data_IF_044051923766
#
_entry.id   IF_044051923766
#
_cell.length_a   1.000
_cell.length_b   1.000
_cell.length_c   1.000
_cell.angle_alpha   90.00
_cell.angle_beta   90.00
_cell.angle_gamma   90.00
#
_symmetry.space_group_name_H-M   'P 1'
#
loop_
_entity.id
_entity.type
_entity.pdbx_description
1 polymer ?
#
# COMPACT_ATOMS: atom_id res chain seq x y z
N UNK A 1 8.69 -29.98 19.17
CA UNK A 1 7.49 -29.26 19.21
C UNK A 1 7.02 -28.12 18.18
N UNK A 2 6.59 -28.73 17.05
CA UNK A 2 6.27 -27.98 15.83
C UNK A 2 5.15 -27.09 15.93
N UNK A 3 4.78 -26.70 14.82
CA UNK A 3 3.22 -25.56 14.87
C UNK A 3 2.20 -26.69 14.38
N UNK A 4 2.91 -27.79 13.92
CA UNK A 4 1.74 -28.81 13.94
C UNK A 4 1.39 -29.76 15.35
N UNK A 5 1.73 -29.47 16.64
CA UNK A 5 0.76 -29.88 17.38
C UNK A 5 -0.12 -29.28 18.06
N UNK A 6 -0.66 -28.47 17.25
CA UNK A 6 -1.72 -26.96 17.73
C UNK A 6 -3.12 -27.38 17.37
N UNK A 7 -2.88 -28.77 16.24
CA UNK A 7 -4.20 -29.62 15.66
C UNK A 7 -4.74 -27.96 14.60
N UNK A 8 -4.38 -27.40 14.03
CA UNK A 8 -4.89 -26.13 13.00
C UNK A 8 -4.29 -27.02 11.73
N UNK A 9 -5.54 -26.28 11.10
CA UNK A 9 -5.57 -26.91 9.76
C UNK A 9 -4.80 -26.51 8.54
N UNK A 10 -3.96 -25.60 8.76
CA UNK A 10 -3.15 -24.84 8.08
C UNK A 10 -2.13 -24.12 8.61
N UNK A 11 -1.23 -25.06 9.57
CA UNK A 11 -0.16 -24.71 10.61
C UNK A 11 1.11 -23.44 9.74
N UNK A 12 1.57 -24.12 8.46
CA UNK A 12 2.05 -22.82 7.85
C UNK A 12 1.86 -21.61 7.31
N UNK A 13 0.56 -21.52 6.63
CA UNK A 13 -0.45 -20.53 6.29
C UNK A 13 -0.26 -19.66 7.59
N UNK A 14 -0.87 -20.03 8.60
CA UNK A 14 -1.35 -19.09 9.63
C UNK A 14 0.16 -18.70 10.41
N UNK A 15 1.26 -19.33 10.26
CA UNK A 15 2.95 -18.98 10.59
C UNK A 15 3.12 -18.25 9.39
N UNK A 16 2.94 -17.82 8.17
CA UNK A 16 3.24 -16.90 7.12
C UNK A 16 2.47 -15.48 7.69
N UNK A 17 1.02 -15.91 7.99
CA UNK A 17 -0.03 -14.71 7.89
C UNK A 17 0.67 -13.20 9.59
N UNK A 18 0.91 -14.81 10.61
CA UNK A 18 1.55 -14.00 11.64
C UNK A 18 2.72 -13.25 11.96
N UNK A 19 3.90 -13.87 11.21
CA UNK A 19 5.28 -13.65 10.28
C UNK A 19 4.80 -12.14 10.07
N UNK A 20 3.89 -12.01 8.69
CA UNK A 20 3.58 -10.94 8.06
C UNK A 20 3.01 -9.87 8.88
N UNK A 21 2.22 -10.04 9.94
CA UNK A 21 1.45 -9.24 10.53
C UNK A 21 2.61 -8.92 11.67
N UNK A 22 3.49 -9.56 12.58
CA UNK A 22 4.15 -9.12 13.08
C UNK A 22 5.01 -7.88 12.49
N UNK A 23 5.74 -8.41 11.36
CA UNK A 23 7.15 -7.55 10.75
C UNK A 23 6.20 -6.45 10.35
N UNK A 24 5.30 -6.40 10.27
CA UNK A 24 3.87 -5.43 9.36
C UNK A 24 3.80 -4.10 10.53
N UNK A 25 3.57 -4.85 11.69
CA UNK A 25 3.07 -4.01 12.83
C UNK A 25 4.25 -3.03 13.56
N UNK A 26 5.56 -4.30 13.35
CA UNK A 26 7.25 -3.77 14.30
C UNK A 26 7.29 -2.32 13.38
N UNK A 27 7.22 -2.22 12.04
CA UNK A 27 7.79 -0.98 11.09
C UNK A 27 6.69 -0.03 11.03
N UNK A 28 5.64 -0.50 10.40
CA UNK A 28 4.04 -0.14 9.66
C UNK A 28 3.86 1.10 11.35
N UNK A 29 3.83 0.59 12.69
CA UNK A 29 2.35 1.12 13.99
C UNK A 29 3.94 2.81 14.29
N UNK A 30 5.05 2.01 14.03
CA UNK A 30 6.06 3.44 14.80
C UNK A 30 6.23 4.13 13.63
N UNK A 31 6.41 3.62 12.25
CA UNK A 31 6.65 5.22 11.22
C UNK A 31 5.20 5.47 11.00
N UNK A 32 4.40 5.05 10.90
CA UNK A 32 2.81 5.83 11.11
C UNK A 32 2.42 6.80 11.63
N UNK A 33 2.98 6.48 13.34
CA UNK A 33 2.47 7.63 14.07
C UNK A 33 4.25 9.07 13.90
N UNK A 34 5.34 8.69 13.57
CA UNK A 34 6.23 9.13 13.35
C UNK A 34 5.69 10.35 12.17
N UNK A 35 5.05 9.43 10.63
CA UNK A 35 4.70 10.35 9.49
C UNK A 35 4.06 11.31 10.29
N UNK A 36 2.42 10.80 11.19
CA UNK A 36 1.09 11.18 11.38
C UNK A 36 1.82 12.69 12.08
N UNK A 37 3.04 12.32 13.10
CA UNK A 37 3.16 13.87 14.02
C UNK A 37 4.30 14.64 12.92
N UNK A 38 4.85 14.22 12.11
CA UNK A 38 5.22 15.37 11.37
C UNK A 38 4.26 16.04 10.27
N UNK A 39 3.04 15.25 9.60
CA UNK A 39 2.32 15.43 8.75
C UNK A 39 1.43 16.82 9.84
N UNK A 40 1.23 16.61 10.97
CA UNK A 40 0.41 17.36 11.94
C UNK A 40 1.33 18.89 12.56
N UNK A 41 2.27 18.89 12.48
CA UNK A 41 3.41 19.96 12.52
C UNK A 41 3.62 20.53 11.48
N UNK A 42 3.30 20.15 10.04
CA UNK A 42 3.02 20.64 9.27
C UNK A 42 1.86 21.30 8.51
N UNK A 43 1.13 20.63 8.81
CA UNK A 43 -0.54 21.26 8.81
C UNK A 43 -0.83 22.80 9.82
N UNK A 44 -0.42 22.47 11.15
CA UNK A 44 -0.85 23.49 11.81
C UNK A 44 0.21 24.52 11.79
N UNK A 45 1.32 24.66 11.39
CA UNK A 45 2.42 25.38 11.87
C UNK A 45 2.91 25.79 10.34
N UNK A 46 3.52 24.96 9.72
CA UNK A 46 4.19 25.31 8.07
C UNK A 46 3.18 26.17 7.21
N UNK A 47 1.87 25.28 7.28
CA UNK A 47 0.59 25.83 6.48
C UNK A 47 0.56 27.31 6.58
N UNK A 48 -0.17 27.39 7.93
CA UNK A 48 -0.41 28.89 8.22
C UNK A 48 0.53 29.86 8.23
N UNK A 49 1.76 29.68 8.34
CA UNK A 49 2.78 31.02 8.09
C UNK A 49 2.73 30.91 6.14
N UNK A 50 3.06 29.68 5.50
CA UNK A 50 3.04 29.92 4.36
C UNK A 50 1.78 31.04 3.48
N UNK A 51 0.56 30.82 4.10
CA UNK A 51 -0.54 31.10 3.19
C UNK A 51 0.27 32.93 3.67
N UNK A 52 0.67 32.72 4.86
CA UNK A 52 0.41 34.64 4.77
C UNK A 52 1.45 35.33 4.09
N UNK A 53 2.75 34.56 3.98
CA UNK A 53 3.63 34.79 2.87
C UNK A 53 3.01 34.49 1.27
N UNK A 54 2.25 33.23 1.21
CA UNK A 54 1.79 33.82 -0.41
C UNK A 54 0.70 34.79 -0.69
N UNK A 55 0.05 35.07 0.71
CA UNK A 55 -0.42 36.65 0.33
C UNK A 55 0.49 37.96 -0.26
N UNK A 56 1.26 38.13 0.80
CA UNK A 56 2.44 39.33 1.12
C UNK A 56 3.48 39.34 -0.05
N UNK A 57 4.24 38.02 -0.74
CA UNK A 57 4.98 38.11 -1.85
C UNK A 57 4.89 38.86 -2.76
N UNK A 58 3.70 38.82 -3.42
CA UNK A 58 2.89 39.08 -5.05
C UNK A 58 2.75 40.29 -4.72
N UNK A 59 2.07 40.69 -3.88
CA UNK A 59 1.64 42.03 -3.82
C UNK A 59 2.63 42.81 -3.29
N UNK A 60 4.00 43.22 -2.81
CA UNK A 60 5.16 43.99 -2.61
C UNK A 60 5.63 43.50 -3.91
N UNK A 61 6.08 42.69 -4.71
CA UNK A 61 6.52 42.66 -5.98
C UNK A 61 5.96 43.49 -7.09
N UNK A 62 5.06 43.44 -6.92
CA UNK A 62 4.00 43.95 -8.27
C UNK A 62 3.97 45.08 -7.60
N UNK A 63 3.60 45.98 -6.61
CA UNK A 63 3.88 47.03 -6.16
C UNK A 63 5.40 47.50 -6.65
N UNK A 64 6.42 46.87 -6.25
CA UNK A 64 7.82 47.39 -6.63
C UNK A 64 8.42 47.53 -7.80
N UNK A 65 6.99 47.36 -8.83
CA UNK A 65 7.29 46.93 -10.35
C UNK A 65 5.80 47.19 -11.05
N UNK A 66 5.56 48.23 -10.48
CA UNK A 66 4.56 48.74 -11.25
C UNK A 66 5.39 50.35 -12.33
N UNK A 67 4.42 49.94 -13.80
CA UNK A 67 5.09 51.01 -14.22
C UNK A 67 4.60 52.27 -13.66
N UNK A 68 5.07 53.24 -14.45
CA UNK A 68 5.29 54.79 -14.40
C UNK A 68 3.97 55.02 -15.28
N UNK A 69 2.97 56.19 -14.74
CA UNK A 69 1.69 56.12 -15.14
C UNK A 69 2.25 56.76 -16.74
N UNK A 70 1.42 55.37 -17.55
CA UNK A 70 0.57 55.56 -18.98
C UNK A 70 1.97 53.90 -19.57
N UNK A 71 3.08 53.58 -19.52
CA UNK A 71 3.63 52.53 -19.67
C UNK A 71 2.93 51.45 -19.95
N UNK A 72 3.20 51.13 -20.95
CA UNK A 72 2.72 49.62 -21.50
C UNK A 72 3.71 48.45 -20.80
N UNK A 73 2.78 47.19 -20.08
CA UNK A 73 3.93 46.94 -19.64
C UNK A 73 4.18 46.01 -20.10
N UNK A 74 5.30 45.82 -20.64
CA UNK A 74 6.38 44.79 -21.73
C UNK A 74 5.97 43.00 -21.15
N UNK A 75 5.32 42.23 -21.54
CA UNK A 75 5.32 40.84 -21.49
C UNK A 75 6.65 40.11 -21.27
N UNK A 76 7.96 40.97 -21.32
CA UNK A 76 9.23 40.25 -20.60
C UNK A 76 9.24 40.60 -19.34
N UNK A 77 8.93 41.95 -18.85
CA UNK A 77 9.05 42.41 -17.38
C UNK A 77 7.52 41.48 -16.44
N UNK A 78 6.64 41.14 -17.30
CA UNK A 78 5.29 40.23 -16.73
C UNK A 78 6.23 38.58 -16.44
N UNK A 79 7.03 38.13 -17.27
CA UNK A 79 7.41 36.72 -16.87
C UNK A 79 8.53 37.38 -15.76
N UNK A 80 9.44 37.98 -15.57
CA UNK A 80 10.55 38.13 -14.87
C UNK A 80 9.99 38.65 -13.45
N UNK A 81 8.88 39.02 -13.52
CA UNK A 81 7.85 39.54 -12.30
C UNK A 81 7.21 38.30 -11.66
N UNK A 82 7.08 37.17 -12.56
CA UNK A 82 6.22 35.75 -11.90
C UNK A 82 7.52 35.03 -11.76
N UNK A 83 8.50 35.26 -12.39
CA UNK A 83 9.81 34.52 -12.36
C UNK A 83 10.47 34.62 -10.60
N UNK A 84 10.63 35.78 -10.03
CA UNK A 84 10.88 36.76 -8.91
C UNK A 84 10.21 36.29 -8.22
N UNK A 85 8.66 36.21 -8.23
CA UNK A 85 7.46 35.63 -7.36
C UNK A 85 7.37 34.12 -7.19
N UNK A 86 7.50 33.43 -8.02
CA UNK A 86 7.88 31.95 -7.70
C UNK A 86 9.55 31.77 -7.07
N UNK A 87 10.46 32.65 -7.27
CA UNK A 87 11.68 32.26 -6.84
C UNK A 87 11.95 32.38 -5.08
N UNK A 88 10.96 33.59 -5.06
CA UNK A 88 11.23 34.00 -3.55
C UNK A 88 9.94 32.98 -2.46
N UNK A 89 9.04 33.00 -3.23
CA UNK A 89 8.21 31.99 -2.51
C UNK A 89 8.94 30.74 -2.58
N UNK A 90 9.95 29.67 -3.60
CA UNK A 90 10.49 28.60 -3.42
C UNK A 90 11.43 28.84 -2.41
N UNK A 91 12.21 30.04 -2.18
CA UNK A 91 13.38 29.99 -1.87
C UNK A 91 12.37 29.93 0.05
N UNK A 92 11.24 30.81 0.54
CA UNK A 92 10.51 30.78 1.79
C UNK A 92 10.11 29.67 1.92
N UNK A 93 9.43 28.50 1.14
CA UNK A 93 8.97 27.29 1.39
C UNK A 93 10.43 26.39 1.87
N UNK A 94 11.57 26.65 0.86
CA UNK A 94 12.44 25.64 1.19
C UNK A 94 12.92 25.98 2.77
N UNK A 95 13.01 27.49 3.18
CA UNK A 95 13.39 27.67 4.57
C UNK A 95 12.07 27.12 5.68
N UNK A 96 11.20 27.15 5.26
CA UNK A 96 9.94 26.89 6.26
C UNK A 96 10.12 25.58 6.55
N UNK A 97 10.36 24.50 5.35
CA UNK A 97 10.75 23.03 6.03
C UNK A 97 11.50 22.82 6.18
N UNK A 98 12.65 23.88 6.01
CA UNK A 98 13.94 23.09 6.70
C UNK A 98 13.88 23.40 7.91
N UNK A 99 13.42 24.78 8.91
CA UNK A 99 13.32 25.18 10.13
C UNK A 99 12.41 24.15 11.11
N UNK A 100 11.26 23.87 10.19
CA UNK A 100 10.69 23.14 11.23
C UNK A 100 10.67 21.29 10.75
N UNK A 101 11.89 21.22 10.15
CA UNK A 101 12.07 19.85 9.78
C UNK A 101 10.96 18.48 9.26
N UNK A 102 10.01 19.30 8.53
CA UNK A 102 8.69 18.86 8.16
C UNK A 102 9.02 18.53 6.40
N UNK A 103 10.23 18.24 5.84
CA UNK A 103 10.01 18.05 4.66
C UNK A 103 9.15 16.75 4.06
N UNK A 104 8.28 16.62 3.23
CA UNK A 104 7.64 15.41 3.07
C UNK A 104 8.67 14.25 2.15
N UNK A 105 9.48 15.04 1.34
CA UNK A 105 10.73 14.10 0.35
C UNK A 105 11.01 13.55 1.41
N UNK A 106 11.87 13.86 2.46
CA UNK A 106 13.08 12.78 3.06
C UNK A 106 12.16 12.04 4.35
N UNK A 107 10.80 12.27 4.69
CA UNK A 107 10.02 11.62 5.57
C UNK A 107 9.16 10.48 4.39
N UNK A 108 9.33 10.42 3.16
CA UNK A 108 8.67 9.69 2.22
C UNK A 108 10.11 8.57 2.16
N UNK A 109 11.09 8.74 1.96
CA UNK A 109 12.40 8.43 1.61
C UNK A 109 12.73 7.27 3.03
N UNK A 110 12.63 8.37 4.09
CA UNK A 110 13.08 7.49 5.15
C UNK A 110 12.55 6.11 5.17
N UNK A 111 10.34 6.36 5.36
CA UNK A 111 9.79 5.12 5.03
C UNK A 111 10.31 4.52 4.18
N UNK A 112 10.63 4.59 3.14
CA UNK A 112 10.85 3.64 1.65
C UNK A 112 11.87 2.83 2.09
N UNK A 113 12.97 3.42 2.29
CA UNK A 113 14.77 3.01 2.75
C UNK A 113 13.96 1.77 3.87
N UNK A 114 13.58 2.14 4.77
CA UNK A 114 12.92 0.85 6.32
C UNK A 114 12.42 0.20 5.43
N UNK A 115 11.32 0.18 4.87
CA UNK A 115 10.39 -1.17 4.43
C UNK A 115 11.10 -1.94 3.05
N UNK A 116 11.40 -1.41 1.95
CA UNK A 116 12.36 -2.34 1.34
C UNK A 116 12.92 -3.28 1.39
N UNK A 117 14.20 -3.16 1.93
CA UNK A 117 14.77 -3.94 2.46
C UNK A 117 14.33 -5.60 3.05
N UNK A 118 13.82 -4.47 4.08
CA UNK A 118 12.81 -5.61 4.86
C UNK A 118 11.75 -6.79 4.34
N UNK A 119 11.24 -6.04 3.05
CA UNK A 119 9.87 -6.62 2.62
C UNK A 119 11.01 -6.94 1.37
N UNK A 120 11.87 -6.94 0.61
CA UNK A 120 13.20 -7.66 -0.48
C UNK A 120 13.00 -9.19 0.57
N UNK A 121 13.89 -8.53 1.83
CA UNK A 121 14.52 -10.08 2.58
C UNK A 121 13.49 -10.79 3.02
N UNK A 122 12.39 -10.83 3.34
CA UNK A 122 11.06 -11.38 3.79
C UNK A 122 10.25 -12.39 2.58
N UNK A 123 10.67 -11.55 1.50
CA UNK A 123 9.93 -12.27 0.20
C UNK A 123 11.21 -13.32 -0.47
N UNK A 124 12.59 -12.93 -0.45
CA UNK A 124 13.46 -14.07 -0.76
C UNK A 124 13.49 -15.16 0.63
N UNK A 125 13.17 -14.80 1.60
CA UNK A 125 13.14 -15.75 2.36
C UNK A 125 12.27 -16.84 2.43
N UNK A 126 11.08 -16.47 1.98
CA UNK A 126 9.86 -17.20 1.57
C UNK A 126 10.02 -17.78 0.47
N UNK A 127 10.40 -17.20 -0.20
CA UNK A 127 10.80 -17.99 -1.92
C UNK A 127 11.72 -18.97 -1.37
N UNK A 128 12.33 -18.49 -1.30
CA UNK A 128 14.23 -19.94 -1.03
C UNK A 128 13.05 -21.20 -0.33
N UNK A 129 12.67 -20.74 0.81
CA UNK A 129 11.39 -21.94 1.46
C UNK A 129 10.95 -22.64 0.69
N UNK A 130 10.08 -21.94 -0.20
CA UNK A 130 9.22 -22.68 -1.49
C UNK A 130 10.31 -23.13 -2.62
N UNK A 131 11.59 -23.36 -2.77
CA UNK A 131 12.55 -23.66 -4.09
C UNK A 131 13.14 -25.28 -3.29
N UNK A 132 13.23 -25.26 -1.66
CA UNK A 132 14.04 -26.25 -1.54
C UNK A 132 13.45 -27.56 -1.03
N UNK A 133 13.81 -28.86 -1.38
CA UNK A 133 13.36 -29.82 -1.53
C UNK A 133 12.87 -30.00 0.04
N UNK A 134 12.05 -30.57 0.18
CA UNK A 134 11.73 -31.19 1.72
C UNK A 134 11.18 -30.12 3.14
N UNK A 135 11.11 -29.25 2.14
CA UNK A 135 10.53 -27.83 3.15
C UNK A 135 8.93 -27.92 3.80
N UNK A 136 8.50 -27.62 4.37
CA UNK A 136 7.37 -27.37 5.15
C UNK A 136 6.39 -27.05 4.43
N UNK A 137 6.39 -26.09 3.51
CA UNK A 137 5.90 -25.41 2.48
C UNK A 137 5.50 -26.84 1.79
N UNK A 138 5.88 -27.87 1.37
CA UNK A 138 5.18 -28.67 0.81
C UNK A 138 4.65 -29.66 0.86
N UNK A 139 4.38 -29.61 2.38
CA UNK A 139 3.88 -30.35 2.93
C UNK A 139 2.25 -30.29 3.71
N UNK A 140 1.70 -29.08 3.22
CA UNK A 140 0.28 -28.02 3.32
C UNK A 140 -0.07 -27.97 1.71
N UNK A 141 -1.62 -27.94 2.03
CA UNK A 141 -2.39 -27.71 0.62
C UNK A 141 -2.39 -26.32 0.90
N UNK A 142 -2.88 -25.86 -0.32
CA UNK A 142 -3.38 -24.53 -0.29
C UNK A 142 -4.65 -24.55 0.18
N UNK A 143 -4.84 -23.90 1.25
CA UNK A 143 -6.58 -23.85 1.74
C UNK A 143 -7.74 -23.11 1.04
N UNK A 144 -6.88 -22.22 -0.25
CA UNK A 144 -8.76 -21.94 -1.03
C UNK A 144 -8.59 -22.59 -2.03
N UNK A 145 -7.90 -23.83 -2.47
CA UNK A 145 -8.34 -25.35 -3.47
C UNK A 145 -8.89 -26.10 -2.66
N UNK A 146 -9.70 -26.53 -3.19
CA UNK A 146 -10.80 -27.68 -2.86
C UNK A 146 -10.58 -28.77 -4.53
N UNK A 147 -10.49 -29.84 -3.75
CA UNK A 147 -10.40 -31.18 -4.76
C UNK A 147 -11.81 -30.86 -5.72
N UNK A 148 -11.34 -31.83 -6.82
CA UNK A 148 -12.53 -31.66 -7.80
C UNK A 148 -13.65 -33.30 -7.26
N UNK A 149 -15.13 -32.64 -6.99
CA UNK A 149 -16.19 -33.36 -6.34
C UNK A 149 -15.82 -34.90 -6.67
N UNK A 150 -15.42 -35.53 -8.30
CA UNK A 150 -15.31 -36.85 -8.04
C UNK A 150 -14.01 -37.48 -7.39
N UNK A 151 -13.10 -36.92 -7.77
CA UNK A 151 -11.73 -37.50 -6.85
C UNK A 151 -12.18 -37.23 -5.33
N UNK A 152 -12.69 -36.22 -4.82
CA UNK A 152 -13.27 -36.55 -3.52
C UNK A 152 -14.10 -38.09 -2.87
N UNK A 153 -15.09 -38.11 -3.87
CA UNK A 153 -15.68 -39.31 -3.37
C UNK A 153 -15.15 -40.20 -3.86
N UNK A 154 -14.22 -40.27 -4.42
CA UNK A 154 -12.98 -41.76 -4.93
C UNK A 154 -12.06 -42.07 -3.88
N UNK A 155 -11.87 -40.97 -3.48
CA UNK A 155 -10.91 -41.18 -2.00
C UNK A 155 -11.71 -41.45 -0.93
N UNK A 156 -12.67 -40.75 -0.49
CA UNK A 156 -13.61 -41.13 0.46
C UNK A 156 -14.39 -42.49 0.03
N UNK A 157 -14.42 -43.05 -0.88
CA UNK A 157 -14.85 -44.63 -1.31
C UNK A 157 -13.53 -46.01 -0.76
N UNK A 158 -12.73 -44.87 -1.39
CA UNK A 158 -11.20 -46.19 -1.46
C UNK A 158 -11.26 -46.05 0.28
N UNK A 159 -11.02 -44.66 1.16
CA UNK A 159 -11.33 -44.42 2.55
C UNK A 159 -12.03 -45.64 3.07
N UNK A 160 -13.21 -46.15 2.61
CA UNK A 160 -14.16 -46.97 3.50
C UNK A 160 -14.21 -48.23 3.04
N UNK A 161 -13.41 -48.76 1.96
CA UNK A 161 -13.16 -49.54 1.94
C UNK A 161 -11.89 -50.22 2.34
N UNK A 162 -10.77 -49.23 2.71
CA UNK A 162 -9.70 -49.56 3.60
C UNK A 162 -10.07 -49.84 5.08
N UNK A 163 -11.19 -49.13 5.56
CA UNK A 163 -11.81 -49.10 7.22
C UNK A 163 -12.39 -50.77 7.09
N UNK A 164 -13.21 -51.15 5.88
CA UNK A 164 -13.73 -52.71 5.73
C UNK A 164 -12.95 -53.69 5.84
N UNK A 165 -11.56 -53.37 5.38
CA UNK A 165 -10.60 -54.50 5.19
C UNK A 165 -10.03 -54.21 6.96
N UNK A 166 -10.23 -53.79 7.74
CA UNK A 166 -9.79 -53.86 8.92
C UNK A 166 -8.60 -53.01 9.29
N UNK A 167 -7.88 -51.90 8.56
CA UNK A 167 -7.26 -51.10 8.57
C UNK A 167 -7.30 -50.33 9.44
N UNK A 168 -6.26 -49.41 10.11
CA UNK A 168 -6.34 -48.81 11.29
C UNK A 168 -6.50 -47.22 10.59
N UNK A 169 -7.86 -46.53 11.41
CA UNK A 169 -8.04 -45.23 10.93
C UNK A 169 -7.50 -44.41 10.52
N UNK A 170 -5.70 -44.50 11.62
CA UNK A 170 -4.70 -43.25 11.26
C UNK A 170 -3.93 -43.72 9.98
N UNK A 171 -3.89 -44.80 10.02
CA UNK A 171 -3.58 -45.16 8.64
C UNK A 171 -4.59 -44.96 6.69
N UNK A 172 -5.81 -45.32 6.98
CA UNK A 172 -6.69 -44.78 6.17
C UNK A 172 -6.43 -43.59 6.07
N UNK A 173 -6.44 -43.12 6.84
CA UNK A 173 -6.66 -41.32 6.59
C UNK A 173 -4.82 -40.67 5.80
N UNK A 174 -3.82 -41.18 6.17
CA UNK A 174 -2.76 -41.05 5.70
C UNK A 174 -2.63 -41.66 4.37
N UNK A 175 -3.22 -42.97 3.78
CA UNK A 175 -3.43 -43.70 2.52
C UNK A 175 -4.09 -42.69 1.60
N UNK A 176 -5.40 -41.97 2.18
CA UNK A 176 -6.36 -41.46 1.71
C UNK A 176 -6.32 -39.81 1.84
N UNK A 177 -4.70 -39.28 1.89
CA UNK A 177 -4.46 -37.74 2.25
C UNK A 177 -4.60 -37.43 0.86
N UNK A 178 -5.97 -36.73 0.51
CA UNK A 178 -5.75 -35.67 -0.72
C UNK A 178 -4.39 -35.16 -1.11
N UNK A 179 -3.97 -35.37 -2.19
CA UNK A 179 -2.82 -34.98 -2.94
C UNK A 179 -3.32 -33.72 -3.79
N UNK A 180 -2.59 -32.57 -3.60
CA UNK A 180 -2.81 -31.45 -4.19
C UNK A 180 -2.14 -30.56 -3.99
N UNK A 181 -2.40 -29.18 -4.65
CA UNK A 181 -1.53 -28.07 -5.33
C UNK A 181 -0.88 -27.28 -3.88
N UNK A 182 0.71 -27.42 -3.32
CA UNK A 182 1.18 -27.32 -1.98
C UNK A 182 1.10 -25.67 -2.12
N UNK A 183 1.85 -25.39 -0.94
CA UNK A 183 2.21 -23.77 -0.68
C UNK A 183 3.37 -23.46 -1.37
N UNK A 184 4.17 -24.45 -1.48
CA UNK A 184 5.59 -24.04 -2.73
C UNK A 184 5.57 -24.09 -3.95
N UNK A 185 3.86 -24.71 -4.53
CA UNK A 185 3.44 -24.64 -5.85
C UNK A 185 3.01 -23.64 -5.99
N UNK A 186 3.03 -23.19 -7.37
CA UNK A 186 2.15 -21.86 -8.20
C UNK A 186 0.31 -22.12 -8.05
N UNK A 187 -0.49 -21.05 -7.30
CA UNK A 187 -1.74 -21.37 -7.31
C UNK A 187 -2.11 -21.43 -9.04
N UNK A 188 -2.99 -23.17 -8.79
CA UNK A 188 -3.60 -23.35 -10.02
C UNK A 188 -4.73 -22.99 -10.32
N UNK A 189 -5.54 -22.02 -9.56
CA UNK A 189 -6.76 -22.01 -9.58
C UNK A 189 -7.18 -20.33 -9.79
N UNK A 190 -5.77 -19.84 -9.78
CA UNK A 190 -5.82 -18.04 -9.87
C UNK A 190 -6.32 -16.96 -8.95
N UNK A 191 -6.99 -17.82 -8.18
CA UNK A 191 -8.16 -16.98 -7.48
C UNK A 191 -7.16 -16.11 -6.65
N UNK A 192 -6.19 -16.79 -6.01
CA UNK A 192 -5.35 -15.61 -5.13
C UNK A 192 -4.85 -14.61 -5.41
N UNK A 193 -3.94 -14.82 -6.83
CA UNK A 193 -3.74 -13.56 -7.52
C UNK A 193 -4.41 -12.70 -8.22
N UNK A 194 -5.77 -13.18 -8.24
CA UNK A 194 -6.83 -12.11 -8.64
C UNK A 194 -7.29 -11.38 -7.12
N UNK A 195 -7.34 -12.08 -5.90
CA UNK A 195 -7.67 -11.36 -4.73
C UNK A 195 -6.25 -10.31 -4.57
N UNK A 196 -5.02 -10.87 -4.81
CA UNK A 196 -4.30 -9.79 -4.36
C UNK A 196 -3.98 -8.72 -5.34
N UNK A 197 -4.40 -8.56 -6.38
CA UNK A 197 -4.61 -7.62 -7.52
C UNK A 197 -5.66 -6.86 -7.03
N UNK A 198 -6.62 -7.35 -6.90
CA UNK A 198 -7.83 -6.35 -6.14
C UNK A 198 -7.72 -5.49 -5.20
N UNK A 199 -7.08 -6.38 -4.12
CA UNK A 199 -6.29 -5.84 -2.80
C UNK A 199 -5.75 -3.88 -3.07
N UNK A 200 -4.81 -4.45 -3.88
CA UNK A 200 -3.68 -3.52 -4.34
C UNK A 200 -4.67 -2.48 -4.99
N UNK A 201 -5.56 -2.36 -6.24
CA UNK A 201 -6.54 -1.75 -6.60
C UNK A 201 -7.33 -0.88 -5.58
N UNK A 202 -7.97 -1.81 -4.90
CA UNK A 202 -8.36 -0.98 -3.85
C UNK A 202 -7.95 -0.03 -3.02
N UNK A 203 -5.97 -0.45 -2.60
CA UNK A 203 -5.46 0.30 -1.80
C UNK A 203 -5.47 1.68 -2.57
N UNK A 204 -5.00 1.19 -3.19
CA UNK A 204 -4.92 2.76 -4.67
C UNK A 204 -6.03 3.65 -4.59
N UNK A 205 -7.49 3.27 -4.89
CA UNK A 205 -8.30 3.75 -5.04
C UNK A 205 -8.45 4.59 -3.57
N UNK A 206 -8.29 4.23 -2.21
CA UNK A 206 -8.58 4.75 -0.86
C UNK A 206 -7.73 5.70 -0.84
N UNK A 207 -6.37 5.42 -1.52
CA UNK A 207 -5.22 6.32 -1.44
C UNK A 207 -5.86 7.47 -2.47
N UNK A 208 -6.21 7.10 -3.45
CA UNK A 208 -6.48 8.00 -4.28
C UNK A 208 -7.90 9.12 -3.57
N UNK A 209 -9.04 8.69 -3.23
CA UNK A 209 -9.82 9.20 -2.47
C UNK A 209 -9.19 9.75 -1.16
N UNK A 210 -8.51 9.56 -0.43
CA UNK A 210 -8.31 10.32 0.65
C UNK A 210 -7.68 11.50 0.35
N UNK A 211 -6.13 11.49 -0.56
CA UNK A 211 -6.08 12.60 -1.18
C UNK A 211 -6.83 13.54 -1.64
N UNK A 212 -8.10 13.37 -2.35
CA UNK A 212 -9.24 14.05 -3.08
C UNK A 212 -9.56 14.63 -1.45
N UNK A 213 -10.23 13.99 -0.95
CA UNK A 213 -11.19 14.54 0.48
C UNK A 213 -10.14 15.41 0.69
N UNK A 214 -8.77 15.46 1.10
CA UNK A 214 -7.77 16.60 1.81
C UNK A 214 -7.68 17.75 0.63
N UNK A 215 -7.97 17.89 -0.24
CA UNK A 215 -7.87 18.76 -1.48
C UNK A 215 -8.94 19.59 -0.86
N UNK A 216 -10.32 18.87 -1.04
CA UNK A 216 -12.10 19.15 -0.67
C UNK A 216 -11.67 20.03 0.76
N UNK A 217 -11.28 19.04 1.84
CA UNK A 217 -11.11 19.95 2.98
C UNK A 217 -10.26 21.45 2.81
N UNK A 218 -9.11 20.88 2.13
CA UNK A 218 -8.24 22.26 2.10
C UNK A 218 -9.34 23.32 0.99
N UNK A 219 -10.02 23.14 0.37
CA UNK A 219 -10.81 24.18 -0.39
C UNK A 219 -12.16 24.91 0.36
N UNK A 220 -12.46 24.34 1.34
CA UNK A 220 -13.60 24.28 2.13
C UNK A 220 -13.07 25.41 3.70
N UNK A 221 -12.01 25.29 3.72
CA UNK A 221 -11.38 26.21 4.76
C UNK A 221 -10.02 27.59 3.79
N UNK A 222 -10.85 27.21 2.55
CA UNK A 222 -10.50 28.46 2.11
C UNK A 222 -8.75 28.76 1.15
N UNK A 223 -8.04 27.35 1.26
CA UNK A 223 -7.00 27.57 1.29
C UNK A 223 -6.24 26.92 -0.34
N UNK A 224 -7.48 26.82 -0.74
CA UNK A 224 -7.37 26.02 -2.61
C UNK A 224 -7.67 27.72 -3.14
N UNK A 225 -6.77 28.04 -4.47
CA UNK A 225 -7.31 28.89 -5.60
C UNK A 225 -7.63 28.49 -6.70
N UNK A 226 -8.24 27.23 -6.37
CA UNK A 226 -8.82 26.35 -7.43
C UNK A 226 -10.41 26.61 -7.17
N UNK A 227 -10.84 26.77 -8.35
CA UNK A 227 -12.34 26.84 -8.39
C UNK A 227 -13.08 25.24 -8.07
N UNK A 228 -14.25 25.15 -7.48
CA UNK A 228 -15.20 24.31 -7.15
C UNK A 228 -15.39 23.82 -8.32
N UNK A 229 -15.28 24.10 -9.89
CA UNK A 229 -15.06 23.08 -10.94
C UNK A 229 -13.52 22.36 -11.36
N UNK A 230 -12.48 23.15 -10.55
CA UNK A 230 -10.89 22.67 -10.43
C UNK A 230 -11.02 21.34 -9.90
N UNK A 231 -11.87 21.84 -8.70
CA UNK A 231 -11.43 20.79 -7.77
C UNK A 231 -11.92 19.38 -7.90
N UNK A 232 -13.09 19.38 -8.67
CA UNK A 232 -13.80 18.32 -9.44
C UNK A 232 -12.62 17.24 -10.05
N UNK A 233 -11.77 17.78 -10.44
CA UNK A 233 -10.75 17.28 -11.65
C UNK A 233 -9.13 17.20 -10.42
N UNK A 234 -8.74 15.92 -10.73
CA UNK A 234 -7.74 15.78 -10.50
C UNK A 234 -6.59 16.83 -10.76
N UNK A 235 -5.73 16.86 -10.41
CA UNK A 235 -4.13 17.96 -10.98
C UNK A 235 -3.82 17.13 -12.29
N UNK A 236 -3.29 17.34 -13.17
CA UNK A 236 -2.73 16.26 -14.32
C UNK A 236 -1.54 15.55 -13.42
N UNK A 237 -0.61 15.57 -13.05
CA UNK A 237 0.37 14.84 -12.15
C UNK A 237 0.36 14.24 -10.88
N UNK A 238 -1.21 14.50 -10.16
CA UNK A 238 -1.64 13.44 -9.33
C UNK A 238 -2.47 12.10 -10.46
N UNK A 239 -3.53 13.10 -11.73
CA UNK A 239 -4.00 11.91 -12.36
C UNK A 239 -3.00 10.73 -12.81
N UNK A 240 -1.83 11.10 -13.73
CA UNK A 240 -0.67 10.29 -13.73
C UNK A 240 -0.26 9.39 -13.12
N UNK A 241 -0.41 10.09 -11.66
CA UNK A 241 0.12 8.97 -10.65
C UNK A 241 -0.72 8.08 -10.16
N UNK A 242 -1.69 8.28 -10.60
CA UNK A 242 -3.27 7.84 -9.52
C UNK A 242 -3.29 6.47 -10.63
N UNK A 243 -3.04 6.96 -12.29
CA UNK A 243 -2.85 6.03 -13.45
C UNK A 243 -1.68 4.90 -13.28
N UNK A 244 -0.90 5.61 -13.23
CA UNK A 244 0.61 4.66 -13.04
C UNK A 244 0.24 3.45 -11.84
N UNK A 245 0.02 4.18 -11.04
CA UNK A 245 -0.45 2.89 -9.64
C UNK A 245 -1.39 2.13 -10.20
N UNK A 246 -2.74 2.67 -11.06
CA UNK A 246 -4.19 1.17 -10.96
C UNK A 246 -3.02 0.53 -12.32
N UNK A 247 -2.35 0.81 -13.01
CA UNK A 247 -1.47 0.25 -13.75
C UNK A 247 -0.64 -0.96 -13.05
N UNK A 248 -0.23 -0.47 -12.40
CA UNK A 248 0.69 -1.23 -11.58
C UNK A 248 -0.20 -2.25 -10.59
N UNK A 249 -1.29 -2.16 -10.26
CA UNK A 249 -2.09 -3.15 -9.59
C UNK A 249 -2.52 -3.73 -10.89
N UNK A 250 -3.00 -3.68 -11.31
CA UNK A 250 -3.33 -4.26 -12.90
C UNK A 250 -2.42 -5.61 -13.48
N UNK A 251 -0.78 -4.64 -13.26
CA UNK A 251 0.09 -5.83 -13.93
C UNK A 251 0.46 -6.73 -12.58
N UNK A 252 0.15 -6.37 -11.54
CA UNK A 252 0.75 -7.23 -9.71
C UNK A 252 0.20 -8.63 -10.52
N UNK A 253 -1.13 -8.58 -10.92
CA UNK A 253 -1.92 -9.84 -11.65
C UNK A 253 -1.16 -10.98 -12.07
N UNK A 254 -0.18 -10.99 -13.34
CA UNK A 254 0.30 -11.82 -14.16
C UNK A 254 1.51 -12.00 -13.41
N UNK A 255 2.12 -10.92 -12.57
CA UNK A 255 3.49 -11.65 -11.48
C UNK A 255 2.79 -12.51 -10.81
N UNK A 256 2.14 -12.18 -9.92
CA UNK A 256 1.71 -13.18 -8.76
C UNK A 256 1.25 -14.71 -9.04
N UNK A 257 0.46 -14.72 -10.58
CA UNK A 257 0.27 -16.11 -11.10
C UNK A 257 1.80 -16.68 -11.34
N UNK A 258 2.72 -16.20 -11.46
CA UNK A 258 4.06 -16.59 -11.94
C UNK A 258 5.32 -17.21 -10.10
N UNK A 259 4.20 -16.41 -9.20
CA UNK A 259 4.95 -17.08 -7.83
C UNK A 259 4.37 -18.58 -6.88
N UNK A 260 5.16 -18.53 -5.94
CA UNK A 260 4.87 -19.93 -5.18
C UNK A 260 3.49 -19.32 -4.24
N UNK A 261 2.54 -20.41 -4.42
CA UNK A 261 1.35 -19.52 -3.70
C UNK A 261 1.56 -19.34 -1.78
N UNK A 262 3.26 -19.77 -1.37
CA UNK A 262 3.19 -18.97 -0.04
C UNK A 262 3.61 -17.54 -0.09
N UNK A 263 3.68 -17.19 -1.55
CA UNK A 263 4.35 -15.17 -1.33
C UNK A 263 2.73 -14.89 -2.00
N UNK A 264 1.59 -15.49 -1.97
CA UNK A 264 0.44 -14.38 -2.17
C UNK A 264 -0.22 -14.50 -0.85
N UNK A 265 0.32 -15.17 0.38
CA UNK A 265 -0.46 -15.27 1.55
C UNK A 265 0.61 -14.18 2.15
N UNK A 266 1.67 -14.33 1.85
CA UNK A 266 2.36 -12.65 2.48
C UNK A 266 1.59 -11.29 1.69
N UNK A 267 1.44 -11.00 0.34
CA UNK A 267 1.40 -10.24 -0.20
C UNK A 267 -0.47 -10.08 0.22
N UNK A 268 -1.26 -10.85 0.27
CA UNK A 268 -2.26 -10.86 0.39
C UNK A 268 -2.93 -10.15 1.79
N UNK A 269 -1.88 -10.46 2.76
CA UNK A 269 -1.84 -10.49 4.24
C UNK A 269 -1.32 -8.89 4.27
N UNK A 270 -0.56 -8.17 3.83
CA UNK A 270 0.59 -7.68 3.70
C UNK A 270 -0.58 -6.18 2.75
N UNK A 271 -1.34 -6.14 1.98
CA UNK A 271 -1.93 -5.49 1.32
C UNK A 271 -3.39 -5.35 2.36
N UNK A 272 -4.07 -6.25 3.21
CA UNK A 272 -4.95 -6.36 4.10
C UNK A 272 -4.83 -5.27 5.24
N UNK A 273 -3.84 -5.75 5.74
CA UNK A 273 -3.09 -4.88 6.79
C UNK A 273 -2.63 -3.14 5.98
N UNK A 274 -2.15 -2.85 5.11
CA UNK A 274 -2.47 -1.68 4.45
C UNK A 274 -3.89 -1.03 4.35
N UNK A 275 -4.73 -2.09 3.81
CA UNK A 275 -6.03 -1.19 3.48
C UNK A 275 -6.63 -1.27 5.34
N UNK A 276 -6.56 -1.82 5.97
CA UNK A 276 -6.68 -1.64 7.59
C UNK A 276 -6.51 -0.22 7.98
N UNK A 277 -4.90 -0.38 7.71
CA UNK A 277 -4.14 1.27 8.19
C UNK A 277 -4.60 2.36 7.94
N UNK A 278 -5.22 2.27 5.98
CA UNK A 278 -5.89 3.25 5.65
C UNK A 278 -7.45 3.37 6.07
N UNK A 279 -8.25 2.24 6.17
CA UNK A 279 -9.39 2.93 6.56
C UNK A 279 -9.48 3.30 8.16
N UNK A 280 -8.23 2.92 9.27
CA UNK A 280 -7.91 3.18 10.33
C UNK A 280 -7.80 4.78 10.45
N UNK A 281 -7.08 5.18 9.64
CA UNK A 281 -6.50 6.56 9.41
C UNK A 281 -8.10 7.45 8.44
N UNK A 282 -8.65 7.10 7.73
CA UNK A 282 -9.77 7.35 7.26
C UNK A 282 -11.04 8.35 8.62
N UNK A 283 -11.41 7.07 8.86
CA UNK A 283 -12.28 7.06 9.96
C UNK A 283 -11.64 7.74 11.20
N UNK A 284 -10.65 8.05 11.22
CA UNK A 284 -10.33 9.10 12.58
C UNK A 284 -9.59 10.53 11.82
N UNK A 285 -9.79 10.31 10.75
CA UNK A 285 -9.77 12.01 10.11
C UNK A 285 -11.57 12.61 9.79
N UNK A 286 -12.50 11.20 9.97
CA UNK A 286 -13.91 11.84 9.56
C UNK A 286 -14.41 11.81 10.97
N UNK A 287 -13.98 11.88 11.93
CA UNK A 287 -14.12 12.16 13.51
C UNK A 287 -14.29 13.65 13.59
N UNK A 288 -12.93 14.20 13.25
CA UNK A 288 -12.11 15.17 13.67
C UNK A 288 -12.50 16.29 12.49
#
# INVERSE_FOLDING_TARGET
>A
MGLLDVGLAYPYTYSVVALTMAMRSFVSIPLAIWQHRRNDRYAQVVLPEWRAWQKQIPANVIQQHQPADGEHVSTETKRLVSRQIQRRLSEKWNRLIDLYHCSPARTMMTSLALHIPLFVLMMALLRQGAVLPGTPFAQELIPWWTPDQEFAAHSAATRQILLDKGLDPGLADRLTKLGGPTLADRDPTYIMPLICGSLNMVNVELTAWTRQQRRVRESALGLSTENEADLAEEPPRARILSNVLRIGAILSIPIACQVPSVLLVCWSTSSLMTLAMNLYFARRSSKI
#
